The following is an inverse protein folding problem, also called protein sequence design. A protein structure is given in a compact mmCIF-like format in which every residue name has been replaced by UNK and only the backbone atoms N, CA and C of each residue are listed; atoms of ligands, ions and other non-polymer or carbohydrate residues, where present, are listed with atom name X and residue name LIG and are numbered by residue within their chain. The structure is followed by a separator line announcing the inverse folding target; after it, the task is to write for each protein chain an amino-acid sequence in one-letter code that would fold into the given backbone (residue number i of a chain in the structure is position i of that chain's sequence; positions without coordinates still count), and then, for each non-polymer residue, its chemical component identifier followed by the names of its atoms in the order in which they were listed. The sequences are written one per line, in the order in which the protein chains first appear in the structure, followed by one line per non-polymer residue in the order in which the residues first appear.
data_IF_224028532351
#
_entry.id   IF_224028532351
#
_cell.length_a   1.000
_cell.length_b   1.000
_cell.length_c   1.000
_cell.angle_alpha   90.00
_cell.angle_beta   90.00
_cell.angle_gamma   90.00
#
_symmetry.space_group_name_H-M   'P 1'
#
loop_
_entity.id
_entity.type
_entity.pdbx_description
1 polymer ?
#
# COMPACT_ATOMS: atom_id res chain seq x y z
N UNK A 1 13.05 27.23 8.92
CA UNK A 1 12.64 26.72 10.43
C UNK A 1 11.24 26.66 10.86
N UNK A 2 10.53 25.62 10.16
CA UNK A 2 9.27 25.76 10.45
C UNK A 2 8.92 25.09 11.70
N UNK A 3 8.45 25.21 12.79
CA UNK A 3 8.63 24.43 14.05
C UNK A 3 7.11 24.60 14.09
N UNK A 4 6.47 23.07 14.34
CA UNK A 4 5.65 22.51 14.41
C UNK A 4 4.63 22.85 15.83
N UNK A 5 3.35 23.17 15.78
CA UNK A 5 2.78 23.85 17.42
C UNK A 5 2.00 22.88 17.67
N UNK A 6 1.97 22.21 19.14
CA UNK A 6 1.65 21.09 19.95
C UNK A 6 0.08 22.00 19.86
N UNK A 7 -0.68 20.96 19.58
CA UNK A 7 -2.79 21.49 19.84
C UNK A 7 -2.99 21.07 21.30
N UNK A 8 -2.68 20.38 22.14
CA UNK A 8 -2.86 19.87 23.29
C UNK A 8 -1.74 21.26 24.35
N UNK A 9 -0.33 21.47 24.29
CA UNK A 9 0.26 22.49 25.09
C UNK A 9 0.24 23.49 24.78
N UNK A 10 0.65 23.47 23.16
CA UNK A 10 0.77 25.27 22.13
C UNK A 10 2.15 25.20 22.30
N UNK A 11 3.54 24.06 22.69
CA UNK A 11 4.91 24.50 22.74
C UNK A 11 5.12 24.06 20.90
N UNK A 12 5.77 24.38 20.54
CA UNK A 12 6.76 24.50 19.41
C UNK A 12 7.54 23.00 19.53
N UNK A 13 7.73 22.78 18.45
CA UNK A 13 8.73 21.05 18.37
C UNK A 13 9.11 21.67 16.88
N UNK A 14 10.36 20.69 16.66
CA UNK A 14 10.90 20.32 15.02
C UNK A 14 10.01 19.53 14.37
N UNK A 15 10.33 20.20 12.93
CA UNK A 15 9.44 19.65 12.13
C UNK A 15 9.32 17.99 12.15
N UNK A 16 10.22 17.55 12.32
CA UNK A 16 10.71 16.12 12.51
C UNK A 16 10.41 15.18 13.78
N UNK A 17 9.69 16.13 14.79
CA UNK A 17 9.38 15.68 16.08
C UNK A 17 8.12 14.87 15.98
N UNK A 18 7.93 13.75 16.08
CA UNK A 18 7.10 12.80 16.10
C UNK A 18 5.74 12.72 17.53
N UNK A 19 6.36 13.16 18.28
CA UNK A 19 6.21 13.68 19.63
C UNK A 19 6.35 15.42 20.36
N UNK A 20 5.19 15.67 20.86
CA UNK A 20 5.45 16.53 21.26
C UNK A 20 6.81 16.53 23.13
N UNK A 21 7.88 17.68 22.80
CA UNK A 21 8.60 17.69 23.96
C UNK A 21 7.87 17.90 25.43
N UNK A 22 7.59 18.69 25.06
CA UNK A 22 6.35 18.59 26.02
C UNK A 22 5.82 18.19 27.28
N UNK A 23 4.64 17.64 26.16
CA UNK A 23 3.44 16.84 26.79
C UNK A 23 3.59 15.37 26.34
N UNK A 24 4.58 14.90 25.27
CA UNK A 24 4.74 13.55 24.89
C UNK A 24 3.49 13.38 24.04
N UNK A 25 2.63 14.22 23.24
CA UNK A 25 1.36 13.83 22.95
C UNK A 25 1.90 13.85 21.09
N UNK A 26 1.72 12.81 20.68
CA UNK A 26 2.14 12.27 19.19
C UNK A 26 1.47 13.52 18.66
N UNK A 27 2.57 14.01 17.57
CA UNK A 27 2.21 15.29 16.61
C UNK A 27 2.10 14.63 15.68
N UNK A 28 1.08 14.54 15.08
CA UNK A 28 0.78 13.68 13.63
C UNK A 28 1.31 13.82 12.54
N UNK A 29 1.71 12.13 12.19
CA UNK A 29 2.77 11.97 11.16
C UNK A 29 1.25 12.63 9.78
N UNK A 30 1.90 13.49 9.17
CA UNK A 30 1.93 13.76 7.74
C UNK A 30 0.97 12.91 6.88
N UNK A 31 -0.45 13.01 6.61
CA UNK A 31 -1.08 12.04 5.62
C UNK A 31 -0.55 12.31 4.44
N UNK A 32 0.44 12.79 4.01
CA UNK A 32 0.50 13.21 2.53
C UNK A 32 1.91 12.23 2.03
N UNK A 33 2.10 11.37 2.88
CA UNK A 33 3.47 10.22 2.13
C UNK A 33 2.27 9.18 1.40
N UNK A 34 1.16 9.08 1.87
CA UNK A 34 0.59 7.57 0.59
C UNK A 34 0.40 8.64 -0.64
N UNK A 35 -1.07 9.81 -0.38
CA UNK A 35 -0.94 10.53 -1.80
C UNK A 35 0.01 10.27 -2.81
N UNK A 36 1.86 11.09 -2.06
CA UNK A 36 2.22 11.14 -2.73
C UNK A 36 2.70 9.98 -3.76
N UNK A 37 2.21 9.01 -2.92
CA UNK A 37 2.95 7.39 -3.75
C UNK A 37 2.25 7.40 -4.30
N UNK A 38 0.71 6.95 -4.33
CA UNK A 38 -0.52 6.91 -4.96
C UNK A 38 -0.32 7.58 -6.32
N UNK A 39 0.15 9.16 -6.45
CA UNK A 39 0.21 10.26 -7.33
C UNK A 39 1.14 9.42 -8.32
N UNK A 40 2.96 9.54 -7.82
CA UNK A 40 3.54 8.81 -8.47
C UNK A 40 3.40 7.58 -8.95
N UNK A 41 2.74 6.52 -8.44
CA UNK A 41 2.39 5.33 -9.21
C UNK A 41 1.57 5.52 -10.48
N UNK A 42 0.51 6.62 -10.91
CA UNK A 42 -0.52 6.48 -11.51
C UNK A 42 0.00 7.64 -12.41
N UNK A 43 1.23 8.41 -12.76
CA UNK A 43 2.06 9.15 -13.57
C UNK A 43 2.63 7.85 -14.06
N UNK A 44 3.59 7.10 -13.39
CA UNK A 44 4.72 5.76 -13.56
C UNK A 44 3.69 5.31 -14.52
N UNK A 45 2.10 5.01 -14.27
CA UNK A 45 1.44 4.16 -14.96
C UNK A 45 1.27 4.68 -16.50
N UNK A 46 0.51 5.90 -16.31
CA UNK A 46 0.32 6.39 -17.65
C UNK A 46 1.69 6.71 -18.59
N UNK A 47 2.43 6.62 -18.14
CA UNK A 47 4.01 7.21 -18.87
C UNK A 47 4.40 5.67 -19.05
N UNK A 48 4.43 5.05 -18.84
CA UNK A 48 4.65 3.24 -19.12
C UNK A 48 3.41 2.29 -20.30
N UNK A 49 2.23 3.05 -19.76
CA UNK A 49 0.99 2.55 -20.65
C UNK A 49 1.56 3.19 -22.58
N UNK A 50 1.86 4.93 -22.42
CA UNK A 50 1.63 5.50 -23.06
C UNK A 50 2.94 5.32 -24.14
N UNK A 51 4.15 4.73 -22.98
CA UNK A 51 5.71 4.32 -23.89
C UNK A 51 5.03 3.03 -24.35
N UNK A 52 4.30 1.82 -23.93
CA UNK A 52 3.98 0.66 -24.61
C UNK A 52 3.20 0.79 -25.78
N UNK A 53 2.02 2.07 -25.76
CA UNK A 53 1.46 1.83 -26.81
C UNK A 53 2.16 2.67 -28.08
N UNK A 54 3.12 3.76 -27.84
CA UNK A 54 4.08 4.13 -28.47
C UNK A 54 4.56 2.99 -29.92
N UNK A 55 5.35 2.19 -28.93
CA UNK A 55 6.60 1.12 -28.86
C UNK A 55 5.38 -0.22 -30.00
N UNK A 56 4.77 -0.54 -28.73
CA UNK A 56 3.68 -1.81 -29.81
C UNK A 56 3.44 -2.33 -30.96
N UNK A 57 2.99 -1.00 -32.09
CA UNK A 57 2.83 -1.04 -32.93
C UNK A 57 4.17 -1.02 -34.33
N UNK A 58 5.04 -1.00 -33.64
CA UNK A 58 6.42 -1.25 -34.55
C UNK A 58 6.49 -2.33 -35.03
N UNK A 59 7.25 -2.85 -35.97
CA UNK A 59 7.28 -4.11 -36.54
C UNK A 59 7.53 -5.26 -36.10
N UNK A 60 8.26 -5.20 -34.85
CA UNK A 60 9.04 -6.31 -34.33
C UNK A 60 7.78 -7.62 -33.73
N UNK A 61 6.76 -6.57 -33.21
CA UNK A 61 5.79 -7.79 -32.70
C UNK A 61 4.60 -8.03 -33.76
N UNK A 62 5.26 -9.60 -34.53
CA UNK A 62 4.87 -9.94 -35.96
C UNK A 62 3.38 -10.49 -35.63
N UNK A 63 2.69 -10.81 -34.05
CA UNK A 63 1.40 -11.39 -33.97
C UNK A 63 0.57 -10.60 -34.01
N UNK A 64 -0.64 -10.45 -35.06
CA UNK A 64 -1.72 -9.43 -35.86
C UNK A 64 -2.76 -9.99 -34.00
N UNK A 65 -2.52 -10.93 -33.56
CA UNK A 65 -3.40 -11.53 -32.71
C UNK A 65 -3.33 -10.47 -31.44
N UNK A 66 -2.06 -10.47 -30.88
CA UNK A 66 -1.47 -9.68 -29.80
C UNK A 66 -2.21 -7.95 -29.94
N UNK A 67 -1.85 -7.59 -31.39
CA UNK A 67 -1.94 -6.30 -31.69
C UNK A 67 -3.81 -6.17 -31.86
N UNK A 68 -4.63 -7.28 -31.77
CA UNK A 68 -5.94 -7.25 -32.03
C UNK A 68 -6.15 -7.01 -29.96
N UNK A 69 -5.51 -7.52 -29.31
CA UNK A 69 -5.73 -7.90 -28.06
C UNK A 69 -5.77 -6.62 -27.24
N UNK A 70 -4.80 -5.45 -27.50
CA UNK A 70 -4.02 -4.81 -26.83
C UNK A 70 -4.53 -3.37 -28.11
N UNK A 71 -5.51 -3.05 -29.09
CA UNK A 71 -6.14 -2.15 -29.35
C UNK A 71 -7.78 -2.02 -29.22
N UNK A 72 -7.75 -0.76 -28.82
CA UNK A 72 -9.23 -0.81 -28.49
C UNK A 72 -8.65 0.38 -26.71
N UNK A 73 -10.06 1.08 -26.78
CA UNK A 73 -9.89 2.48 -25.93
C UNK A 73 -10.20 1.57 -24.06
N UNK A 74 -11.12 0.67 -24.74
CA UNK A 74 -10.73 -0.33 -22.95
C UNK A 74 -10.39 -1.24 -22.90
N UNK A 75 -9.89 -1.82 -23.81
CA UNK A 75 -8.09 -2.82 -23.45
C UNK A 75 -7.30 -1.89 -22.84
N UNK A 76 -6.70 -0.52 -23.69
CA UNK A 76 -6.07 0.63 -23.10
C UNK A 76 -6.37 1.15 -21.44
N UNK A 77 -7.62 0.82 -21.48
CA UNK A 77 -7.90 1.72 -19.84
C UNK A 77 -7.58 0.29 -18.98
N UNK A 78 -7.97 -0.98 -19.19
CA UNK A 78 -7.65 -1.99 -18.67
C UNK A 78 -6.26 -2.11 -18.01
N UNK A 79 -5.56 -2.31 -19.42
CA UNK A 79 -3.86 -2.41 -19.27
C UNK A 79 -3.38 -1.35 -18.22
N UNK A 80 -3.66 0.03 -18.34
CA UNK A 80 -3.48 1.26 -17.52
C UNK A 80 -3.89 1.12 -15.69
N UNK A 81 -4.80 0.21 -15.84
CA UNK A 81 -5.37 0.47 -14.36
C UNK A 81 -4.21 -0.73 -14.00
N UNK A 82 -3.99 -1.88 -15.04
CA UNK A 82 -3.52 -2.85 -14.50
C UNK A 82 -2.12 -2.42 -13.76
N UNK A 83 -1.48 -2.14 -14.82
CA UNK A 83 -0.20 -1.19 -14.82
C UNK A 83 0.08 -0.27 -13.33
N UNK A 84 -0.77 0.60 -13.00
CA UNK A 84 -1.26 1.34 -12.33
C UNK A 84 -1.32 0.17 -10.53
N UNK A 85 -2.12 -0.55 -10.54
CA UNK A 85 -2.22 -1.47 -9.53
C UNK A 85 -0.90 -1.81 -9.15
N UNK A 86 0.41 -2.53 -10.11
CA UNK A 86 1.34 -3.18 -10.46
C UNK A 86 2.00 -1.89 -9.50
N UNK A 87 2.33 -0.95 -9.77
CA UNK A 87 2.97 -0.32 -9.09
C UNK A 87 2.66 0.22 -7.66
N UNK A 88 1.75 0.27 -7.39
CA UNK A 88 1.20 0.70 -6.45
C UNK A 88 1.56 -0.39 -5.20
N UNK A 89 1.55 -1.68 -5.68
CA UNK A 89 2.20 -3.45 -5.08
C UNK A 89 3.62 -2.74 -4.95
N UNK A 90 4.27 -2.93 -6.00
CA UNK A 90 5.35 -2.60 -5.84
C UNK A 90 6.24 -1.44 -5.07
N UNK A 91 5.86 -0.57 -4.48
CA UNK A 91 5.61 0.74 -3.79
C UNK A 91 5.86 0.03 -2.24
N UNK A 92 4.41 -0.80 -1.84
CA UNK A 92 4.40 -1.05 -0.93
C UNK A 92 5.38 -2.04 -0.62
N UNK A 93 5.96 -2.68 -1.57
CA UNK A 93 7.01 -3.54 -1.47
C UNK A 93 7.92 -3.15 -0.82
N UNK A 94 9.02 -1.98 -1.15
CA UNK A 94 9.67 -1.56 -1.32
C UNK A 94 9.46 -0.99 0.47
N UNK A 95 8.54 -0.53 0.56
CA UNK A 95 8.01 -0.22 1.77
C UNK A 95 8.25 -1.26 3.30
N UNK A 96 7.38 -2.48 2.55
CA UNK A 96 7.33 -4.00 3.72
C UNK A 96 9.06 -4.19 3.75
N UNK A 97 9.90 -4.40 2.31
CA UNK A 97 11.26 -4.63 2.71
C UNK A 97 12.14 -3.64 3.69
N UNK A 98 11.96 -2.57 4.18
CA UNK A 98 12.60 -1.57 4.52
C UNK A 98 12.09 -1.52 5.82
N UNK A 99 10.67 -2.36 6.51
CA UNK A 99 10.26 -2.36 7.24
C UNK A 99 10.76 -3.44 7.85
N UNK A 100 10.61 -4.58 7.10
CA UNK A 100 11.04 -6.10 8.00
C UNK A 100 12.94 -6.06 7.99
N UNK A 101 13.75 -4.92 7.38
CA UNK A 101 14.83 -4.74 7.54
C UNK A 101 15.33 -4.12 8.88
N UNK A 102 14.29 -2.68 9.34
CA UNK A 102 14.11 -2.44 10.69
C UNK A 102 14.15 -3.12 11.41
N UNK A 103 13.11 -4.50 11.08
CA UNK A 103 12.44 -5.32 12.28
C UNK A 103 14.14 -6.15 12.79
N UNK A 104 14.64 -7.02 11.47
CA UNK A 104 15.92 -7.33 11.95
C UNK A 104 17.10 -6.76 12.27
N UNK A 105 17.22 -5.31 12.04
CA UNK A 105 18.43 -4.92 12.30
C UNK A 105 18.33 -4.35 13.34
N UNK A 106 17.32 -4.16 13.97
CA UNK A 106 17.03 -3.86 15.26
C UNK A 106 17.53 -5.44 16.43
N UNK A 107 16.63 -6.87 16.18
CA UNK A 107 17.11 -7.50 16.67
C UNK A 107 18.43 -8.57 16.77
N UNK A 108 19.36 -7.99 15.53
CA UNK A 108 20.52 -8.37 15.75
C UNK A 108 21.15 -7.27 16.63
N UNK A 109 20.80 -6.65 17.20
CA UNK A 109 21.63 -5.14 17.50
C UNK A 109 21.68 -5.66 19.18
N UNK A 110 23.13 -4.85 19.79
CA UNK A 110 22.99 -4.87 21.36
C UNK A 110 21.84 -4.03 22.24
N UNK A 111 21.29 -3.31 21.38
CA UNK A 111 20.00 -2.53 21.77
C UNK A 111 19.11 -3.49 22.05
N UNK A 112 18.81 -4.62 21.14
CA UNK A 112 17.80 -5.71 21.77
C UNK A 112 17.84 -6.17 22.87
N UNK A 113 19.36 -6.69 23.50
CA UNK A 113 19.89 -7.49 24.83
C UNK A 113 19.68 -5.97 25.68
N UNK A 114 20.27 -5.12 25.50
CA UNK A 114 19.80 -3.96 26.46
C UNK A 114 18.93 -3.32 26.88
N UNK A 115 17.95 -3.78 26.02
CA UNK A 115 16.18 -3.98 26.38
C UNK A 115 15.34 -4.68 27.23
N UNK A 116 15.83 -6.03 26.93
CA UNK A 116 15.66 -7.31 27.60
C UNK A 116 16.43 -7.28 29.12
N UNK A 117 17.83 -6.35 29.04
CA UNK A 117 18.29 -6.54 30.72
C UNK A 117 17.15 -5.64 31.98
N UNK A 118 16.15 -5.27 31.18
CA UNK A 118 15.29 -4.18 32.36
C UNK A 118 15.54 -2.91 32.30
N UNK A 119 14.41 -2.18 32.07
CA UNK A 119 14.12 -0.90 31.93
C UNK A 119 13.30 -0.31 32.85
N UNK A 120 14.15 0.90 33.76
CA UNK A 120 13.36 1.39 34.84
C UNK A 120 13.09 2.53 34.13
N UNK A 121 12.31 3.18 34.95
CA UNK A 121 11.79 4.38 34.56
C UNK A 121 12.36 5.78 34.70
N UNK A 122 13.99 5.76 35.23
CA UNK A 122 14.63 6.98 35.43
C UNK A 122 15.74 6.75 34.17
N UNK A 123 15.75 5.67 33.52
CA UNK A 123 16.79 5.56 32.68
C UNK A 123 15.99 5.83 31.73
N UNK A 124 14.95 5.77 31.85
CA UNK A 124 13.92 6.16 29.94
C UNK A 124 14.52 6.90 29.09
N UNK A 125 15.26 8.33 29.39
CA UNK A 125 15.82 8.90 28.44
C UNK A 125 17.37 8.53 28.03
N UNK A 126 18.04 7.81 28.87
CA UNK A 126 19.08 7.28 28.50
C UNK A 126 18.87 6.48 27.63
N UNK A 127 17.41 5.63 27.46
CA UNK A 127 17.49 4.52 26.51
C UNK A 127 17.27 5.05 25.30
N UNK A 128 16.12 5.94 25.11
CA UNK A 128 16.01 6.82 23.97
C UNK A 128 16.86 7.57 22.97
N UNK A 129 17.93 8.57 24.15
CA UNK A 129 19.14 8.59 23.18
C UNK A 129 19.49 7.58 22.22
N UNK A 130 20.12 6.44 23.58
CA UNK A 130 20.77 5.37 22.55
C UNK A 130 19.78 4.79 21.50
N UNK A 131 18.57 4.80 21.63
CA UNK A 131 18.11 4.48 20.34
C UNK A 131 17.81 5.91 19.49
N UNK A 132 18.03 6.36 19.48
CA UNK A 132 18.21 8.03 18.64
C UNK A 132 19.56 7.98 17.74
N UNK A 133 20.30 7.65 18.65
CA UNK A 133 22.22 7.25 18.17
C UNK A 133 22.33 6.00 17.21
N UNK A 134 21.47 5.17 17.75
CA UNK A 134 21.33 3.90 16.22
C UNK A 134 20.90 4.16 15.27
N UNK A 135 19.80 5.08 15.22
CA UNK A 135 19.44 5.48 14.49
C UNK A 135 20.47 6.66 13.10
N UNK A 136 20.89 7.34 14.18
CA UNK A 136 21.55 8.10 13.23
C UNK A 136 22.99 7.46 12.76
N UNK A 137 23.57 6.59 13.96
CA UNK A 137 24.59 5.82 13.24
C UNK A 137 24.51 4.92 12.00
N UNK A 138 23.86 4.77 11.69
CA UNK A 138 23.41 3.72 10.50
C UNK A 138 22.80 4.58 9.07
N UNK A 139 22.67 5.91 9.37
CA UNK A 139 22.36 6.81 8.73
C UNK A 139 21.00 6.29 7.78
N UNK A 140 20.58 5.87 8.50
CA UNK A 140 19.09 5.72 7.90
C UNK A 140 17.74 6.34 8.40
N UNK A 141 17.89 7.31 7.80
CA UNK A 141 16.29 7.99 8.34
C UNK A 141 15.14 7.48 7.84
N UNK A 142 14.94 6.50 7.00
CA UNK A 142 14.01 5.86 7.03
C UNK A 142 13.59 4.29 7.84
N UNK A 143 14.55 4.32 8.93
CA UNK A 143 14.09 3.10 9.84
C UNK A 143 13.51 4.27 11.03
N UNK A 144 13.56 5.42 11.12
CA UNK A 144 13.04 6.46 12.18
C UNK A 144 11.41 6.25 12.10
N UNK A 145 10.74 5.51 11.04
CA UNK A 145 9.99 5.72 11.04
C UNK A 145 9.09 4.31 10.67
N UNK A 146 10.14 3.22 11.27
CA UNK A 146 9.79 2.37 11.30
C UNK A 146 8.68 1.92 12.34
N UNK A 147 7.66 0.44 12.34
CA UNK A 147 6.61 0.44 13.28
C UNK A 147 7.55 -0.26 14.65
N UNK A 148 8.08 -0.66 14.55
CA UNK A 148 9.23 -1.25 15.52
C UNK A 148 9.42 -0.12 16.43
N UNK A 149 10.58 0.97 15.61
CA UNK A 149 11.11 2.24 16.71
C UNK A 149 9.91 2.90 17.15
N UNK A 150 9.02 3.03 16.36
CA UNK A 150 7.66 3.58 16.62
C UNK A 150 6.87 3.56 17.92
N UNK A 151 6.63 1.89 17.51
CA UNK A 151 6.08 1.58 18.94
C UNK A 151 7.09 1.58 20.53
N UNK A 152 8.50 1.43 20.25
CA UNK A 152 9.30 1.16 21.74
C UNK A 152 9.62 2.49 22.00
N UNK A 153 9.98 3.29 21.00
CA UNK A 153 9.76 5.15 21.41
C UNK A 153 8.36 5.63 22.37
N UNK A 154 7.22 5.20 21.77
CA UNK A 154 6.21 5.49 22.33
C UNK A 154 5.73 4.81 24.26
N UNK A 155 6.27 3.61 23.65
CA UNK A 155 6.02 2.84 24.99
C UNK A 155 6.67 3.28 26.36
N UNK A 156 8.36 3.57 25.79
CA UNK A 156 8.88 4.53 26.96
C UNK A 156 8.54 6.03 27.43
N UNK A 157 8.21 6.23 26.09
CA UNK A 157 7.42 8.00 26.90
C UNK A 157 6.07 7.97 27.60
N UNK A 158 5.69 6.60 27.55
CA UNK A 158 4.03 5.85 28.82
C UNK A 158 4.45 5.81 29.78
N UNK A 159 5.62 4.97 29.60
CA UNK A 159 6.12 4.37 31.07
C UNK A 159 6.65 5.79 31.73
N UNK A 160 7.47 6.65 31.25
CA UNK A 160 7.81 8.26 31.61
C UNK A 160 6.28 8.61 32.47
N UNK A 161 5.33 9.04 31.77
CA UNK A 161 4.15 9.61 31.77
C UNK A 161 3.05 8.69 33.09
N UNK A 162 3.07 7.37 32.96
CA UNK A 162 2.65 6.27 33.65
C UNK A 162 3.23 5.43 34.33
N UNK A 163 3.83 4.89 35.31
CA UNK A 163 4.16 3.96 34.98
C UNK A 163 3.25 2.42 36.18
N UNK A 164 2.41 2.46 35.10
CA UNK A 164 1.55 1.17 35.24
C UNK A 164 1.91 0.15 34.44
N UNK A 165 1.90 -0.96 34.60
CA UNK A 165 2.05 -2.01 33.90
C UNK A 165 0.79 -2.48 32.82
N UNK A 166 -0.11 -2.12 33.61
CA UNK A 166 -1.94 -2.70 32.66
C UNK A 166 -2.09 -1.26 32.29
N UNK A 167 -1.89 0.03 32.21
CA UNK A 167 -2.07 1.04 31.53
C UNK A 167 -1.36 0.93 30.23
N UNK A 168 0.13 0.66 30.15
CA UNK A 168 0.85 0.15 28.97
C UNK A 168 0.66 -0.66 27.93
N UNK A 169 0.05 -1.70 28.47
CA UNK A 169 -0.76 -2.95 27.38
C UNK A 169 -1.75 -2.85 27.08
N UNK A 170 -2.67 -1.79 27.67
CA UNK A 170 -3.99 -1.39 27.32
C UNK A 170 -3.57 -0.46 25.67
N UNK A 171 -2.79 0.63 26.09
CA UNK A 171 -2.20 1.18 24.75
C UNK A 171 -1.52 0.35 23.91
N UNK A 172 -0.68 -0.17 24.12
CA UNK A 172 -0.36 -1.57 23.07
C UNK A 172 -1.07 -1.93 22.55
N UNK A 173 -2.20 -2.80 22.85
CA UNK A 173 -2.83 -3.48 22.36
C UNK A 173 -4.02 -2.19 21.27
N UNK A 174 -4.23 -0.88 21.87
CA UNK A 174 -5.03 0.08 21.02
C UNK A 174 -3.60 0.62 20.05
N UNK A 175 -2.56 0.39 20.08
CA UNK A 175 -1.25 0.42 18.69
C UNK A 175 -1.26 -0.35 17.91
N UNK A 176 -1.82 -1.38 18.34
CA UNK A 176 -1.87 -3.08 17.52
C UNK A 176 -2.70 -2.89 16.57
N UNK A 177 -3.91 -2.55 17.08
CA UNK A 177 -5.29 -2.16 16.60
C UNK A 177 -4.88 -1.05 15.40
N UNK A 178 -4.92 0.03 15.54
CA UNK A 178 -4.20 1.46 14.60
C UNK A 178 -3.40 1.23 13.55
N UNK A 179 -2.38 0.26 14.07
CA UNK A 179 -1.42 -0.05 12.87
C UNK A 179 -2.04 -1.38 11.79
N UNK A 180 -2.75 -2.35 12.46
CA UNK A 180 -3.18 -3.40 11.45
C UNK A 180 -4.94 -2.35 10.67
N UNK A 181 -5.40 -1.30 11.66
CA UNK A 181 -6.16 -0.73 10.67
C UNK A 181 -5.40 0.06 9.57
N UNK A 182 -4.20 0.90 9.44
CA UNK A 182 -3.82 1.54 9.00
C UNK A 182 -3.20 0.46 7.46
N UNK A 183 -2.68 -0.72 7.83
CA UNK A 183 -2.23 -1.33 6.66
C UNK A 183 -3.63 -1.81 5.80
N UNK A 184 -4.75 -2.46 6.65
CA UNK A 184 -6.14 -2.52 5.48
C UNK A 184 -6.21 -1.63 4.64
N UNK A 185 -6.53 -0.28 5.36
CA UNK A 185 -6.73 0.98 4.55
C UNK A 185 -5.91 0.99 3.70
N UNK A 186 -4.68 1.18 4.12
CA UNK A 186 -3.53 1.33 2.41
C UNK A 186 -3.63 0.22 1.27
N UNK A 187 -4.24 -0.57 1.26
CA UNK A 187 -5.04 -1.80 0.29
C UNK A 187 -6.47 -1.93 -0.03
N UNK A 188 -6.86 -0.17 0.16
CA UNK A 188 -8.28 -0.03 -0.35
C UNK A 188 -8.11 0.19 -1.91
N UNK A 189 -7.42 1.04 -2.69
CA UNK A 189 -7.36 0.94 -3.77
C UNK A 189 -6.86 -0.28 -4.76
N UNK A 190 -6.40 -0.66 -4.38
CA UNK A 190 -5.26 -2.01 -4.82
C UNK A 190 -6.49 -3.07 -5.09
N UNK A 191 -7.89 -2.74 -3.63
CA UNK A 191 -8.78 -3.99 -4.04
C UNK A 191 -10.09 -3.07 -4.71
N UNK A 192 -10.24 -2.30 -4.68
CA UNK A 192 -11.09 -1.03 -5.97
C UNK A 192 -10.44 -1.63 -7.42
N UNK A 193 -9.13 -1.64 -7.74
CA UNK A 193 -8.88 -1.81 -8.96
C UNK A 193 -9.13 -3.85 -9.29
N UNK A 194 -8.98 -4.25 -8.28
CA UNK A 194 -9.13 -5.74 -8.23
C UNK A 194 -10.28 -6.01 -8.58
N UNK A 195 -11.11 -5.51 -8.48
CA UNK A 195 -12.98 -5.65 -8.53
C UNK A 195 -13.33 -4.85 -10.24
N UNK A 196 -12.54 -3.42 -10.14
CA UNK A 196 -12.75 -2.64 -11.45
C UNK A 196 -12.45 -3.13 -12.64
N UNK A 197 -11.31 -3.90 -12.62
CA UNK A 197 -10.34 -4.60 -14.24
C UNK A 197 -11.49 -5.55 -14.50
N UNK A 198 -11.89 -6.39 -13.77
CA UNK A 198 -12.70 -7.86 -14.57
C UNK A 198 -13.95 -6.66 -14.81
N UNK A 199 -14.94 -5.77 -13.90
CA UNK A 199 -15.95 -5.12 -14.65
C UNK A 199 -15.83 -4.34 -15.68
N UNK A 200 -14.00 -3.92 -16.01
CA UNK A 200 -14.14 -3.11 -17.39
C UNK A 200 -14.07 -4.43 -18.68
N UNK A 201 -13.60 -5.52 -18.22
CA UNK A 201 -13.55 -6.85 -19.08
C UNK A 201 -15.00 -6.88 -19.97
N UNK A 202 -15.59 -7.22 -18.59
CA UNK A 202 -17.17 -7.79 -18.92
C UNK A 202 -17.81 -5.67 -19.51
N UNK A 203 -17.88 -5.04 -19.00
CA UNK A 203 -18.21 -3.60 -20.11
C UNK A 203 -18.05 -3.70 -21.49
N UNK A 204 -16.63 -4.50 -21.87
CA UNK A 204 -15.71 -4.55 -22.90
C UNK A 204 -16.89 -5.54 -23.73
N UNK A 205 -17.32 -6.77 -23.19
CA UNK A 205 -18.10 -8.04 -23.74
C UNK A 205 -19.27 -7.40 -24.49
N UNK A 206 -20.18 -6.62 -23.36
CA UNK A 206 -20.89 -6.15 -23.43
C UNK A 206 -20.80 -4.61 -25.10
N UNK A 207 -20.08 -4.46 -24.90
CA UNK A 207 -19.92 -3.34 -25.76
C UNK A 207 -19.54 -3.93 -27.17
N UNK A 208 -18.70 -4.84 -26.93
CA UNK A 208 -18.29 -5.57 -28.51
C UNK A 208 -19.63 -6.31 -28.91
N UNK A 209 -19.90 -7.06 -28.41
CA UNK A 209 -21.25 -7.59 -28.73
C UNK A 209 -22.53 -6.63 -29.22
N UNK A 210 -22.55 -5.83 -28.40
CA UNK A 210 -23.57 -4.93 -28.92
C UNK A 210 -23.59 -3.77 -29.89
N UNK A 211 -21.81 -3.71 -30.82
CA UNK A 211 -21.44 -3.09 -32.05
C UNK A 211 -21.72 -4.16 -32.89
N UNK A 212 -21.16 -5.51 -32.19
CA UNK A 212 -21.66 -6.89 -33.57
C UNK A 212 -23.35 -6.62 -33.95
N UNK A 213 -23.87 -6.42 -33.25
CA UNK A 213 -25.29 -6.37 -33.46
C UNK A 213 -26.18 -5.44 -34.40
N UNK A 214 -25.27 -4.48 -33.79
CA UNK A 214 -25.40 -3.10 -34.62
C UNK A 214 -25.03 -2.81 -36.07
N UNK A 215 -23.94 -3.83 -36.90
CA UNK A 215 -23.50 -3.87 -37.93
C UNK A 215 -24.36 -4.97 -38.71
N UNK A 216 -24.50 -6.20 -38.10
CA UNK A 216 -25.59 -6.84 -38.30
C UNK A 216 -26.87 -6.07 -39.10
N UNK A 217 -27.50 -6.03 -37.85
CA UNK A 217 -28.89 -4.83 -38.66
C UNK A 217 -28.84 -3.83 -39.36
N UNK A 218 -27.57 -3.13 -39.46
CA UNK A 218 -27.30 -2.15 -40.72
C UNK A 218 -27.51 -2.84 -41.76
N UNK A 219 -26.47 -4.45 -41.91
CA UNK A 219 -26.92 -4.99 -42.93
C UNK A 219 -28.32 -5.58 -43.64
N UNK A 220 -29.04 -6.07 -42.85
CA UNK A 220 -30.50 -6.39 -42.94
C UNK A 220 -31.04 -5.14 -43.33
N UNK A 221 -31.05 -3.96 -42.33
CA UNK A 221 -32.14 -2.91 -43.71
C UNK A 221 -31.69 -2.14 -44.61
N UNK A 222 -30.26 -2.74 -45.42
CA UNK A 222 -29.67 -1.85 -46.64
C UNK A 222 -29.70 -2.84 -47.79
N UNK A 223 -30.45 -4.01 -47.67
CA UNK A 223 -29.72 -5.09 -48.42
C UNK A 223 -30.36 -4.69 -49.90
N UNK A 224 -29.82 -4.12 -51.11
CA UNK A 224 -30.34 -4.35 -52.44
C UNK A 224 -29.90 -5.21 -53.12
N UNK A 225 -30.31 -5.92 -53.93
CA UNK A 225 -29.79 -6.89 -54.24
C UNK A 225 -29.18 -7.66 -55.51
N UNK A 226 -28.20 -6.17 -55.68
CA UNK A 226 -27.06 -5.75 -56.90
C UNK A 226 -25.91 -6.20 -55.80
N UNK A 227 -25.51 -6.04 -54.77
CA UNK A 227 -24.40 -6.39 -54.01
C UNK A 227 -24.47 -6.89 -53.04
N UNK A 228 -25.42 -7.85 -52.84
CA UNK A 228 -25.68 -8.52 -51.72
C UNK A 228 -24.38 -9.41 -51.28
N UNK A 229 -23.42 -10.32 -51.87
CA UNK A 229 -22.62 -10.86 -51.43
C UNK A 229 -21.13 -10.11 -51.10
N UNK A 230 -21.39 -8.91 -51.61
CA UNK A 230 -20.06 -7.41 -50.98
C UNK A 230 -20.73 -7.21 -49.29
N UNK A 231 -21.52 -6.77 -49.37
CA UNK A 231 -22.53 -6.48 -48.13
C UNK A 231 -22.88 -7.72 -47.45
N UNK A 232 -22.73 -8.45 -47.65
CA UNK A 232 -22.57 -9.87 -46.47
C UNK A 232 -21.26 -10.12 -46.11
N UNK A 233 -20.42 -9.68 -46.79
CA UNK A 233 -18.67 -10.12 -46.08
C UNK A 233 -18.74 -9.25 -45.22
N UNK A 234 -18.69 -8.11 -45.75
CA UNK A 234 -18.65 -6.34 -44.98
C UNK A 234 -19.25 -6.71 -43.48
N UNK A 235 -20.93 -7.46 -43.46
CA UNK A 235 -21.45 -7.31 -42.24
C UNK A 235 -20.70 -8.46 -41.40
N UNK A 236 -20.22 -9.55 -41.82
CA UNK A 236 -19.61 -10.67 -41.44
C UNK A 236 -18.66 -9.87 -40.69
N UNK A 237 -17.65 -9.38 -41.38
CA UNK A 237 -16.43 -8.68 -40.89
C UNK A 237 -16.51 -8.07 -39.52
N UNK A 238 -17.42 -7.43 -39.31
CA UNK A 238 -17.74 -6.27 -38.11
C UNK A 238 -18.54 -7.11 -36.87
N UNK A 239 -19.05 -8.11 -37.48
CA UNK A 239 -19.81 -8.82 -36.50
C UNK A 239 -18.61 -9.40 -35.83
N UNK A 240 -17.78 -9.81 -36.48
CA UNK A 240 -16.28 -10.64 -36.56
C UNK A 240 -15.31 -10.01 -35.14
N UNK A 241 -15.42 -8.81 -35.56
CA UNK A 241 -14.73 -7.66 -34.85
C UNK A 241 -15.14 -7.17 -33.70
N UNK A 242 -16.11 -7.06 -33.62
CA UNK A 242 -17.27 -7.17 -32.22
C UNK A 242 -16.81 -7.89 -31.45
N UNK A 243 -17.05 -9.17 -31.96
CA UNK A 243 -16.87 -10.19 -31.40
C UNK A 243 -15.32 -10.62 -30.47
N UNK A 244 -14.49 -10.36 -31.25
CA UNK A 244 -13.12 -9.77 -31.29
C UNK A 244 -12.93 -9.20 -30.21
N UNK A 245 -13.30 -7.73 -29.97
CA UNK A 245 -13.29 -6.73 -29.02
C UNK A 245 -13.81 -7.06 -27.72
N UNK A 246 -15.40 -8.22 -27.40
CA UNK A 246 -15.68 -8.47 -26.33
C UNK A 246 -14.45 -9.78 -25.62
N UNK A 247 -14.13 -10.73 -26.37
CA UNK A 247 -13.52 -11.83 -26.07
C UNK A 247 -11.67 -11.29 -25.37
N UNK A 248 -11.74 -10.53 -26.42
CA UNK A 248 -10.03 -9.93 -25.95
C UNK A 248 -9.82 -8.71 -24.82
N UNK A 249 -10.97 -8.06 -24.61
CA UNK A 249 -11.44 -7.19 -23.77
C UNK A 249 -11.11 -7.82 -22.06
N UNK A 250 -12.27 -9.08 -22.47
CA UNK A 250 -12.02 -10.24 -21.17
C UNK A 250 -11.05 -10.83 -20.61
N UNK A 251 -10.66 -11.38 -21.74
CA UNK A 251 -8.80 -12.06 -21.67
C UNK A 251 -7.93 -11.02 -20.53
N UNK A 252 -7.85 -9.98 -21.49
CA UNK A 252 -7.12 -8.68 -20.97
C UNK A 252 -7.49 -8.43 -19.40
N UNK A 253 -8.23 -8.20 -19.29
CA UNK A 253 -8.74 -8.16 -17.93
C UNK A 253 -8.70 -9.04 -16.84
N UNK A 254 -9.00 -10.71 -16.74
CA UNK A 254 -8.74 -11.22 -16.29
C UNK A 254 -7.12 -12.07 -15.72
N UNK A 255 -6.37 -11.57 -17.28
CA UNK A 255 -5.21 -12.63 -17.19
C UNK A 255 -4.24 -11.09 -16.77
N UNK A 256 -5.02 -10.23 -16.34
CA UNK A 256 -3.68 -8.61 -15.93
C UNK A 256 -4.32 -8.56 -13.99
N UNK A 257 -5.52 -8.86 -14.23
CA UNK A 257 -5.61 -8.95 -12.62
C UNK A 257 -5.21 -9.88 -11.81
N UNK A 258 -4.99 -11.12 -12.02
CA UNK A 258 -4.72 -12.61 -11.53
C UNK A 258 -3.24 -12.39 -10.95
N UNK A 259 -2.39 -11.63 -11.34
CA UNK A 259 -1.00 -11.50 -10.78
C UNK A 259 -1.00 -9.94 -9.63
N UNK A 260 -1.83 -9.08 -9.82
CA UNK A 260 -2.49 -8.49 -9.14
C UNK A 260 -2.55 -8.34 -7.84
N UNK A 261 -3.56 -9.50 -8.07
CA UNK A 261 -4.28 -10.18 -6.71
C UNK A 261 -3.52 -11.07 -6.31
N UNK A 262 -2.98 -11.88 -6.51
CA UNK A 262 -1.34 -12.66 -6.22
C UNK A 262 -0.94 -11.93 -5.04
N UNK A 263 -0.19 -10.86 -5.97
CA UNK A 263 1.01 -10.57 -5.41
C UNK A 263 0.65 -9.44 -4.15
N UNK A 264 -0.91 -8.74 -4.16
CA UNK A 264 -1.51 -8.13 -3.58
C UNK A 264 -1.69 -8.74 -1.98
N UNK A 265 -2.21 -10.05 -2.07
CA UNK A 265 -2.63 -11.40 -1.11
C UNK A 265 -1.28 -11.48 -0.06
N UNK A 266 0.19 -11.54 -1.15
CA UNK A 266 1.06 -12.30 -0.25
C UNK A 266 1.79 -11.30 -0.18
N UNK A 267 1.89 -9.98 -0.17
CA UNK A 267 2.32 -9.16 0.40
C UNK A 267 1.72 -8.55 1.81
N UNK A 268 0.27 -8.84 1.71
CA UNK A 268 -0.42 -8.43 2.72
C UNK A 268 -0.47 -9.23 3.94
N UNK A 269 -0.27 -10.49 3.37
CA UNK A 269 0.55 -11.51 4.47
C UNK A 269 1.47 -11.00 5.18
N UNK A 270 2.17 -11.04 4.54
CA UNK A 270 4.03 -10.25 5.19
C UNK A 270 3.75 -9.02 5.84
N UNK A 271 3.20 -7.93 5.37
CA UNK A 271 3.09 -6.74 6.35
C UNK A 271 2.24 -7.16 7.45
N UNK A 272 1.07 -8.02 7.94
CA UNK A 272 0.46 -8.59 8.96
C UNK A 272 1.23 -9.66 9.83
N UNK A 273 1.92 -10.18 9.23
CA UNK A 273 3.17 -11.36 9.68
C UNK A 273 4.14 -10.78 10.34
N UNK A 274 4.49 -9.22 9.56
CA UNK A 274 6.02 -8.30 10.35
C UNK A 274 5.31 -7.45 11.48
N UNK A 275 3.17 -7.15 11.34
CA UNK A 275 3.70 -6.61 12.83
C UNK A 275 2.82 -6.95 13.68
N UNK A 276 2.42 -8.65 13.76
CA UNK A 276 2.41 -9.90 14.28
C UNK A 276 3.58 -9.76 15.04
N UNK A 277 4.98 -9.53 14.76
CA UNK A 277 5.94 -10.30 15.26
C UNK A 277 6.73 -9.22 15.86
N UNK A 278 6.09 -7.80 15.54
CA UNK A 278 6.58 -6.77 16.17
C UNK A 278 5.58 -6.19 17.75
N UNK A 279 4.39 -7.24 17.42
CA UNK A 279 3.51 -6.90 18.74
C UNK A 279 3.86 -7.57 19.48
N UNK A 280 4.38 -9.12 19.11
CA UNK A 280 4.69 -10.01 20.55
C UNK A 280 6.13 -9.37 20.93
N UNK A 281 7.13 -9.15 20.17
CA UNK A 281 8.27 -9.23 20.84
C UNK A 281 7.78 -7.56 21.96
N UNK A 282 6.63 -6.91 21.94
CA UNK A 282 6.58 -5.47 22.46
C UNK A 282 5.77 -6.47 24.06
N UNK A 283 5.02 -7.60 23.61
CA UNK A 283 4.23 -8.32 24.68
C UNK A 283 5.56 -8.89 25.35
N UNK A 284 5.97 -10.09 25.01
CA UNK A 284 6.52 -11.15 25.20
C UNK A 284 8.00 -10.48 26.14
N UNK A 285 8.75 -9.69 25.01
CA UNK A 285 9.96 -9.53 25.65
C UNK A 285 10.51 -7.98 26.16
N UNK A 286 9.65 -6.86 25.95
CA UNK A 286 9.93 -5.48 26.00
C UNK A 286 9.01 -5.18 27.63
N UNK A 287 7.44 -5.69 27.41
CA UNK A 287 6.30 -5.21 28.91
C UNK A 287 6.59 -5.86 30.08
N UNK A 288 7.67 -7.39 30.32
CA UNK A 288 7.64 -8.27 31.32
C UNK A 288 9.05 -7.10 31.95
N UNK A 289 10.12 -6.92 30.92
CA UNK A 289 11.09 -5.97 31.32
C UNK A 289 10.95 -4.65 32.17
N UNK A 290 9.85 -4.42 32.22
CA UNK A 290 10.02 -2.77 32.05
C UNK A 290 9.65 -2.78 33.92
N UNK A 291 10.40 -2.57 34.54
CA UNK A 291 10.49 -2.34 35.56
C UNK A 291 9.62 -0.84 36.61
N UNK A 292 8.65 -1.15 36.68
CA UNK A 292 7.90 -0.25 37.03
C UNK A 292 8.27 -0.42 38.70
N UNK A 293 8.39 0.52 39.57
CA UNK A 293 8.41 0.75 41.01
C UNK A 293 7.16 0.37 41.31
N UNK A 294 6.79 -0.35 42.43
CA UNK A 294 5.33 -0.68 43.15
C UNK A 294 5.08 1.04 43.35
N UNK A 295 4.51 1.85 42.96
CA UNK A 295 4.17 3.03 43.69
C UNK A 295 4.34 2.93 45.48
N UNK A 296 4.93 4.10 46.20
CA UNK A 296 4.67 4.77 47.15
C UNK A 296 3.48 4.95 46.92
N UNK A 297 3.05 3.38 47.79
CA UNK A 297 1.50 4.34 47.69
C UNK A 297 1.53 5.39 49.13
N UNK A 298 0.58 6.13 48.31
CA UNK A 298 0.39 6.90 49.60
C UNK A 298 0.43 7.09 50.70
N UNK A 299 0.71 6.70 51.97
CA UNK A 299 0.80 6.65 53.27
C UNK A 299 0.15 8.21 53.48
N UNK A 300 -1.04 8.30 53.38
CA UNK A 300 -2.01 9.46 54.02
C UNK A 300 -2.74 8.71 54.42
N UNK A 301 -2.43 8.38 55.79
CA UNK A 301 -3.21 8.76 56.85
C UNK A 301 -3.79 10.05 57.51
#
# INVERSE_FOLDING_TARGET
KYSMKCLKCGSFNSEAAVYCQSCATYLAEKPGIEYFEIFKALILALLSSAIFYLIFPMPVTRSEYLIQLFSGRISELIFTLTLWSLFLIFFKFIRHRQQQRAYTSFRDHELHESLSEGIYVRDVEKRIIEISQFLEAKKVKKFQNSVIFRRIRRILYYLRAVPKKEEINTILNYQAEIDHNRMQTGYTLINVFIWAIPILGFIGTVFGIGQSIGEFSQFIRGVETSELSTQMRSALSGVTQGLSVAFNTTFLALVGVIPVMLLSSTLRKGEEDLLLSVEEYCLEDLLPNLQVRPGEETMDE
#
